data_IF_023350147996
#
_entry.id   IF_023350147996
#
_cell.length_a   1.000
_cell.length_b   1.000
_cell.length_c   1.000
_cell.angle_alpha   90.00
_cell.angle_beta   90.00
_cell.angle_gamma   90.00
#
_symmetry.space_group_name_H-M   'P 1'
#
loop_
_entity.id
_entity.type
_entity.pdbx_description
1 polymer ?
#
# COMPACT_ATOMS: atom_id res chain seq x y z
N UNK A 1 16.12 15.63 0.59
CA UNK A 1 15.16 14.77 0.28
C UNK A 1 14.11 14.53 0.63
N UNK A 2 12.68 14.65 0.89
CA UNK A 2 11.80 14.43 1.78
C UNK A 2 11.19 12.74 1.68
N UNK A 3 11.04 11.85 1.84
CA UNK A 3 10.26 10.64 1.35
C UNK A 3 10.07 9.55 2.51
N UNK A 4 9.44 8.70 2.75
CA UNK A 4 8.07 8.62 2.47
C UNK A 4 7.61 7.31 2.92
N UNK A 5 6.43 7.17 3.10
CA UNK A 5 5.86 5.71 3.24
C UNK A 5 5.20 5.93 1.63
N UNK A 6 4.99 5.00 0.76
CA UNK A 6 4.13 4.37 -0.41
C UNK A 6 4.30 5.74 -1.09
N UNK A 7 5.00 6.34 -1.93
CA UNK A 7 5.33 7.46 -2.52
C UNK A 7 6.20 7.03 -3.61
N UNK A 8 5.48 7.09 -4.94
CA UNK A 8 6.17 6.68 -6.10
C UNK A 8 6.63 7.54 -7.31
N UNK A 9 7.67 7.77 -7.63
CA UNK A 9 8.33 9.09 -8.86
C UNK A 9 7.99 8.24 -10.16
N UNK A 10 7.51 8.84 -10.79
CA UNK A 10 7.62 7.86 -12.09
C UNK A 10 7.10 8.82 -13.18
N UNK A 11 8.72 9.23 -14.14
CA UNK A 11 8.64 10.55 -14.73
C UNK A 11 7.66 11.79 -14.49
N UNK A 12 8.41 12.29 -13.43
CA UNK A 12 8.15 13.23 -12.72
C UNK A 12 6.62 13.26 -11.80
N UNK A 13 5.72 12.30 -12.14
CA UNK A 13 4.58 12.25 -11.79
C UNK A 13 4.73 11.42 -10.37
N UNK A 14 4.06 11.65 -9.12
CA UNK A 14 3.97 10.94 -8.13
C UNK A 14 2.34 10.79 -7.33
N UNK A 15 2.96 9.08 -7.07
CA UNK A 15 1.38 8.51 -6.68
C UNK A 15 2.19 8.42 -5.09
N UNK A 16 0.75 8.23 -4.29
CA UNK A 16 0.72 8.40 -3.18
C UNK A 16 -0.55 7.07 -2.77
N UNK A 17 0.09 6.45 -1.57
CA UNK A 17 -1.22 5.18 -1.67
C UNK A 17 -1.37 5.18 -0.26
N UNK A 18 -2.59 5.27 0.49
CA UNK A 18 -2.96 4.48 1.57
C UNK A 18 -2.45 5.36 2.81
N UNK A 19 -2.24 6.93 2.52
CA UNK A 19 -1.01 7.98 2.92
C UNK A 19 -2.28 7.73 4.74
N UNK A 20 -1.41 7.22 5.78
CA UNK A 20 -1.69 7.73 7.37
C UNK A 20 -0.97 8.11 8.19
N UNK A 21 -1.26 9.78 8.14
CA UNK A 21 0.41 10.42 9.03
C UNK A 21 -0.24 10.92 10.36
N UNK A 22 -1.36 10.90 10.74
CA UNK A 22 -2.28 11.46 11.90
C UNK A 22 -2.54 10.07 12.58
N UNK A 23 -3.57 9.54 12.05
CA UNK A 23 -4.66 8.67 12.86
C UNK A 23 -4.85 6.86 12.30
N UNK A 24 -4.53 6.08 12.52
CA UNK A 24 -4.91 4.84 12.32
C UNK A 24 -6.40 4.17 13.06
N UNK A 25 -6.84 5.08 13.64
CA UNK A 25 -8.20 4.68 14.48
C UNK A 25 -9.16 5.93 14.45
N UNK A 26 -10.47 5.69 14.85
CA UNK A 26 -11.22 6.18 15.28
C UNK A 26 -10.65 7.40 16.41
N UNK A 27 -10.30 7.02 17.20
CA UNK A 27 -9.95 7.78 18.28
C UNK A 27 -8.72 8.19 18.20
N UNK A 28 -7.87 9.29 18.36
CA UNK A 28 -6.46 9.63 18.17
C UNK A 28 -5.43 9.08 19.47
N UNK A 29 -6.06 8.26 20.22
CA UNK A 29 -5.52 7.66 21.68
C UNK A 29 -4.94 6.20 21.61
N UNK A 30 -5.95 5.72 20.82
CA UNK A 30 -5.71 4.27 20.20
C UNK A 30 -4.73 4.42 18.86
N UNK A 31 -4.42 3.53 18.81
CA UNK A 31 -2.95 2.71 17.41
C UNK A 31 -1.58 4.16 17.27
N UNK A 32 -1.72 4.33 18.26
CA UNK A 32 -0.57 5.51 18.37
C UNK A 32 0.76 4.37 17.57
N UNK A 33 1.41 5.66 16.64
CA UNK A 33 2.81 4.80 15.91
C UNK A 33 3.60 4.15 16.97
N UNK A 34 4.76 3.85 16.60
CA UNK A 34 5.60 3.32 17.11
C UNK A 34 6.68 4.86 17.44
N UNK A 35 7.66 5.01 18.06
CA UNK A 35 8.21 6.00 18.63
C UNK A 35 9.79 5.85 17.24
N UNK A 36 9.44 7.21 16.79
CA UNK A 36 10.59 7.49 15.46
C UNK A 36 9.88 7.18 14.35
N UNK A 37 8.57 6.31 14.41
CA UNK A 37 7.75 6.14 12.50
C UNK A 37 6.91 7.35 12.17
N UNK A 38 6.53 8.66 13.57
CA UNK A 38 5.91 9.74 12.73
C UNK A 38 6.88 10.67 12.66
N UNK A 39 8.05 10.90 11.49
CA UNK A 39 9.02 11.71 11.37
C UNK A 39 8.08 12.58 10.36
N UNK A 40 7.53 12.06 9.79
CA UNK A 40 6.59 12.70 8.54
C UNK A 40 5.04 12.80 8.61
N UNK A 41 4.48 14.38 7.98
CA UNK A 41 3.66 14.96 8.17
C UNK A 41 3.31 15.29 6.58
N UNK A 42 1.88 15.08 6.95
CA UNK A 42 1.22 15.88 5.67
C UNK A 42 1.80 16.93 5.04
N UNK A 43 2.18 17.91 5.53
CA UNK A 43 2.62 19.08 5.15
C UNK A 43 3.92 18.82 4.38
N UNK A 44 4.99 18.00 4.72
CA UNK A 44 6.37 17.35 4.38
C UNK A 44 6.03 16.76 2.97
N UNK A 45 4.84 16.83 2.47
CA UNK A 45 4.55 15.94 1.07
C UNK A 45 4.40 17.08 -0.04
N UNK A 46 4.99 16.28 -1.32
CA UNK A 46 5.14 17.69 -2.77
C UNK A 46 3.97 17.52 -2.87
N UNK A 47 3.78 18.28 -4.00
CA UNK A 47 2.14 18.25 -4.98
C UNK A 47 2.41 16.15 -5.40
N UNK A 48 1.12 16.00 -5.19
CA UNK A 48 0.60 14.21 -5.47
C UNK A 48 -0.41 14.38 -6.93
N UNK A 49 0.25 14.22 -7.82
CA UNK A 49 -0.27 13.78 -8.98
C UNK A 49 -1.59 12.59 -9.07
N UNK A 50 -2.02 11.41 -8.04
CA UNK A 50 -2.18 10.31 -8.35
C UNK A 50 -2.03 10.14 -6.31
N UNK A 51 -3.50 10.07 -6.02
CA UNK A 51 -3.39 9.59 -4.82
C UNK A 51 -4.82 8.65 -4.92
N UNK A 52 -4.03 7.17 -4.37
CA UNK A 52 -4.70 6.27 -4.28
C UNK A 52 -5.07 5.59 -3.21
N UNK A 53 -6.53 4.95 -2.93
CA UNK A 53 -7.10 4.63 -1.45
C UNK A 53 -7.34 3.10 -1.90
N UNK A 54 -7.10 1.96 -1.68
CA UNK A 54 -7.24 0.73 -1.78
C UNK A 54 -8.81 0.29 -1.35
N UNK A 55 -8.90 1.11 0.07
CA UNK A 55 -10.10 0.90 1.01
C UNK A 55 -10.38 1.35 2.04
N UNK A 56 -11.72 1.82 2.57
CA UNK A 56 -12.08 2.87 3.51
C UNK A 56 -11.24 2.58 5.14
N UNK A 57 -11.20 1.79 5.61
CA UNK A 57 -9.95 1.55 7.34
C UNK A 57 -9.55 2.73 7.20
N UNK A 58 -10.03 2.93 8.72
CA UNK A 58 -9.04 3.83 9.61
C UNK A 58 -7.13 4.31 9.45
N UNK A 59 -6.33 2.96 9.13
CA UNK A 59 -5.17 3.34 8.81
C UNK A 59 -4.75 2.87 7.44
N UNK A 60 -5.98 3.03 6.22
CA UNK A 60 -5.73 3.42 5.13
C UNK A 60 -6.30 4.40 4.46
N UNK A 61 -7.15 5.40 5.20
CA UNK A 61 -8.06 6.62 4.57
C UNK A 61 -8.42 7.36 5.94
N UNK A 62 -7.25 7.78 6.44
CA UNK A 62 -7.13 8.75 7.28
C UNK A 62 -7.56 10.27 6.86
N UNK A 63 -8.68 10.68 7.91
CA UNK A 63 -9.23 12.17 7.64
C UNK A 63 -8.66 13.41 7.82
N UNK A 64 -7.77 13.05 8.46
CA UNK A 64 -6.86 13.88 8.80
C UNK A 64 -5.32 14.21 7.97
N UNK A 65 -5.22 12.86 7.45
CA UNK A 65 -3.81 13.13 6.29
C UNK A 65 -4.76 13.61 5.08
N UNK A 66 -5.73 13.29 4.64
CA UNK A 66 -6.06 13.23 3.32
C UNK A 66 -6.65 14.78 2.75
N UNK A 67 -7.38 15.62 3.86
CA UNK A 67 -7.82 16.55 4.46
C UNK A 67 -7.14 17.60 3.93
N UNK A 68 -5.87 17.65 5.08
CA UNK A 68 -4.24 18.27 4.88
C UNK A 68 -3.90 18.23 3.16
N UNK A 69 -4.05 17.30 2.37
CA UNK A 69 -3.08 17.19 1.42
C UNK A 69 -4.46 17.12 0.23
N UNK A 70 -5.33 17.93 0.29
CA UNK A 70 -6.67 18.18 -0.77
C UNK A 70 -6.14 19.15 -1.47
N UNK A 71 -5.42 20.27 -1.45
CA UNK A 71 -5.31 20.97 -2.53
C UNK A 71 -3.81 20.81 -2.95
N UNK A 72 -3.04 19.96 -2.65
CA UNK A 72 -1.43 19.34 -3.52
C UNK A 72 -2.48 18.27 -3.81
N UNK A 73 -2.94 17.39 -4.25
CA UNK A 73 -3.36 16.12 -4.96
C UNK A 73 -4.10 16.75 -6.29
N UNK A 74 -3.99 16.18 -7.49
CA UNK A 74 -4.27 16.39 -8.63
C UNK A 74 -5.59 15.69 -9.16
N UNK A 75 -5.48 14.15 -8.63
CA UNK A 75 -6.22 13.17 -8.55
C UNK A 75 -6.55 11.77 -7.52
N UNK A 76 -7.67 11.67 -7.35
CA UNK A 76 -7.71 10.45 -6.77
C UNK A 76 -8.54 9.37 -7.53
N UNK A 77 -8.15 8.17 -7.15
CA UNK A 77 -8.71 6.62 -7.40
C UNK A 77 -9.06 5.86 -6.26
N UNK A 78 -10.39 5.49 -5.97
CA UNK A 78 -10.43 4.52 -5.04
C UNK A 78 -11.60 3.81 -5.51
N UNK A 79 -12.25 2.36 -4.82
CA UNK A 79 -13.01 1.69 -4.87
C UNK A 79 -14.48 2.41 -4.78
N UNK A 80 -15.43 1.67 -5.31
CA UNK A 80 -17.09 2.09 -5.09
C UNK A 80 -17.43 2.62 -3.66
N UNK A 81 -17.64 3.84 -3.64
CA UNK A 81 -18.02 4.53 -1.88
C UNK A 81 -17.67 4.53 -1.58
N UNK A 82 -15.96 5.14 -1.96
CA UNK A 82 -15.29 5.56 -0.99
C UNK A 82 -14.62 7.20 -1.73
N UNK A 83 -15.48 6.79 -2.97
CA UNK A 83 -15.19 8.82 -2.88
C UNK A 83 -15.98 9.48 -2.07
N UNK A 84 -17.11 9.08 -1.80
CA UNK A 84 -18.17 9.85 -1.00
C UNK A 84 -17.65 10.38 0.56
N UNK A 85 -16.65 9.99 0.79
CA UNK A 85 -15.79 10.35 1.65
C UNK A 85 -15.51 11.58 0.91
N UNK A 86 -14.17 11.46 0.08
CA UNK A 86 -13.95 12.80 -0.31
C UNK A 86 -14.79 13.92 -0.19
N UNK A 87 -15.53 13.84 -1.46
CA UNK A 87 -16.94 14.83 -1.67
C UNK A 87 -17.60 15.76 0.08
N UNK A 88 -17.64 14.30 0.66
CA UNK A 88 -18.16 15.14 2.10
C UNK A 88 -17.13 15.93 2.99
N UNK A 89 -15.44 15.45 2.13
CA UNK A 89 -14.31 16.22 3.20
C UNK A 89 -13.86 17.40 1.98
N UNK A 90 -14.70 17.81 0.72
CA UNK A 90 -14.26 18.78 0.06
C UNK A 90 -13.65 18.70 -0.55
N UNK A 91 -13.17 17.95 -1.55
CA UNK A 91 -12.32 17.40 -2.45
C UNK A 91 -13.43 17.72 -4.32
N UNK A 92 -12.98 17.99 -4.83
CA UNK A 92 -13.71 18.58 -6.64
C UNK A 92 -13.85 16.88 -6.79
N UNK A 93 -15.21 17.01 -7.10
CA UNK A 93 -15.87 15.23 -7.41
C UNK A 93 -15.39 15.02 -8.91
N UNK A 94 -14.57 16.25 -9.96
CA UNK A 94 -14.30 16.20 -10.74
C UNK A 94 -12.70 15.22 -11.04
N UNK A 95 -11.92 15.19 -9.58
CA UNK A 95 -10.67 15.06 -9.50
C UNK A 95 -10.85 13.53 -8.69
N UNK A 96 -11.84 13.00 -8.54
CA UNK A 96 -12.40 11.04 -7.89
C UNK A 96 -12.96 10.47 -9.02
N UNK A 97 -12.18 9.11 -9.03
CA UNK A 97 -12.57 8.40 -10.06
C UNK A 97 -12.71 7.07 -9.03
N UNK A 98 -13.82 6.81 -9.07
CA UNK A 98 -14.27 5.27 -8.38
C UNK A 98 -14.46 4.14 -9.20
N UNK A 99 -14.16 2.90 -9.02
CA UNK A 99 -14.00 1.99 -10.03
C UNK A 99 -14.66 0.34 -8.97
N UNK A 100 -15.01 -0.35 -9.56
CA UNK A 100 -15.83 -1.18 -9.20
C UNK A 100 -14.60 -2.26 -9.68
N UNK A 101 -14.64 -3.62 -9.21
CA UNK A 101 -13.84 -4.90 -9.72
C UNK A 101 -13.77 -5.20 -11.43
N UNK A 102 -12.87 -4.96 -12.05
CA UNK A 102 -12.80 -5.27 -13.32
C UNK A 102 -12.89 -3.76 -13.85
N UNK A 103 -12.92 -2.77 -13.28
CA UNK A 103 -12.74 -1.51 -14.13
C UNK A 103 -11.81 -1.14 -14.65
N UNK A 104 -11.74 0.10 -14.79
CA UNK A 104 -10.38 0.86 -15.53
C UNK A 104 -10.67 2.10 -15.66
N UNK A 105 -9.29 3.32 -15.61
CA UNK A 105 -9.46 4.46 -15.91
C UNK A 105 -8.27 5.30 -16.52
N UNK A 106 -8.28 5.35 -17.16
CA UNK A 106 -7.29 6.12 -18.28
C UNK A 106 -7.18 7.15 -17.68
N UNK A 107 -6.10 7.93 -16.76
CA UNK A 107 -5.48 9.27 -16.52
C UNK A 107 -4.92 10.40 -17.38
N UNK A 108 -4.52 10.46 -18.59
CA UNK A 108 -3.76 10.65 -19.29
C UNK A 108 -2.20 10.43 -18.93
N UNK A 109 -1.55 11.33 -20.04
CA UNK A 109 -0.01 10.31 -20.24
C UNK A 109 0.54 9.28 -19.89
N UNK A 110 -0.33 8.01 -20.57
CA UNK A 110 -0.17 6.69 -20.63
C UNK A 110 -0.12 6.54 -19.74
N UNK A 111 -0.56 6.79 -18.49
CA UNK A 111 -1.18 6.16 -16.52
C UNK A 111 -2.53 5.52 -16.81
N UNK A 112 -2.82 4.33 -16.55
CA UNK A 112 -4.06 3.64 -16.58
C UNK A 112 -3.67 3.05 -15.43
N UNK A 113 -5.50 3.03 -14.59
CA UNK A 113 -5.23 2.46 -13.30
C UNK A 113 -6.34 1.39 -13.83
N UNK A 114 -6.11 0.01 -13.18
CA UNK A 114 -6.93 -1.30 -13.25
C UNK A 114 -7.60 -1.45 -11.27
N UNK A 115 -9.09 -1.27 -11.29
CA UNK A 115 -9.04 -2.43 -9.95
C UNK A 115 -9.26 -3.49 -9.84
N UNK A 116 -8.56 -4.19 -9.18
CA UNK A 116 -8.82 -5.99 -9.05
C UNK A 116 -9.29 -6.33 -7.98
N UNK A 117 -10.19 -7.35 -7.81
CA UNK A 117 -10.76 -7.55 -6.74
C UNK A 117 -9.36 -7.96 -5.54
N UNK A 118 -9.45 -7.97 -4.18
CA UNK A 118 -8.52 -7.98 -3.08
C UNK A 118 -9.73 -9.14 -1.62
N UNK A 119 -9.12 -9.91 -1.12
CA UNK A 119 -9.49 -10.33 -0.16
C UNK A 119 -9.87 -10.11 1.37
N UNK A 120 -10.55 -9.27 1.40
CA UNK A 120 -10.55 -8.60 2.81
C UNK A 120 -12.40 -7.72 3.01
N UNK A 121 -12.28 -6.88 3.64
CA UNK A 121 -13.43 -6.43 3.83
C UNK A 121 -13.14 -4.65 4.05
N UNK A 122 -14.53 -3.75 4.09
CA UNK A 122 -14.45 -1.98 4.58
C UNK A 122 -15.28 -1.98 5.50
N UNK A 123 -14.90 -1.08 6.32
CA UNK A 123 -15.77 -0.46 7.12
C UNK A 123 -15.29 0.82 7.90
N UNK A 124 -15.89 1.51 8.57
CA UNK A 124 -14.98 3.15 9.16
C UNK A 124 -16.66 2.87 10.26
N UNK A 125 -16.97 2.47 10.38
CA UNK A 125 -18.58 2.49 11.49
C UNK A 125 -18.93 1.23 12.16
N UNK A 126 -19.95 1.16 12.72
CA UNK A 126 -20.33 -0.07 13.22
C UNK A 126 -21.20 -1.14 12.24
N UNK A 127 -21.05 -0.44 10.59
CA UNK A 127 -21.55 -1.30 10.08
C UNK A 127 -20.40 -1.90 8.64
N UNK A 128 -20.14 -2.73 8.75
CA UNK A 128 -19.21 -3.47 7.58
C UNK A 128 -19.55 -3.36 6.37
N UNK A 129 -18.92 -3.39 5.40
CA UNK A 129 -19.18 -3.24 3.42
C UNK A 129 -20.08 -2.55 3.13
N UNK A 130 -19.78 -1.22 3.31
CA UNK A 130 -20.63 -0.34 3.01
C UNK A 130 -19.88 0.50 1.35
N UNK A 131 -18.78 0.25 1.27
CA UNK A 131 -18.00 0.67 0.91
C UNK A 131 -17.22 -0.77 -0.19
N UNK A 132 -16.80 -0.36 -1.14
CA UNK A 132 -15.76 -1.77 -1.88
C UNK A 132 -14.20 -1.37 -1.10
N UNK A 133 -13.42 -2.51 -1.71
CA UNK A 133 -12.26 -2.65 -1.20
C UNK A 133 -11.28 -3.28 -2.66
N UNK A 134 -10.05 -3.05 -2.52
CA UNK A 134 -9.33 -3.39 -4.38
C UNK A 134 -8.06 -3.12 -4.23
N UNK A 135 -7.68 -4.21 -5.00
CA UNK A 135 -6.25 -4.34 -5.69
C UNK A 135 -5.93 -3.25 -6.86
N UNK A 136 -5.34 -2.74 -6.60
CA UNK A 136 -4.74 -1.55 -8.03
C UNK A 136 -3.74 -2.53 -9.03
N UNK A 137 -4.12 -1.93 -10.35
CA UNK A 137 -2.51 -2.26 -11.48
C UNK A 137 -2.41 -0.96 -11.71
N UNK A 138 -0.74 -0.02 -11.35
CA UNK A 138 -0.66 1.00 -12.21
C UNK A 138 0.15 0.92 -13.60
N UNK A 139 -0.37 0.91 -14.76
CA UNK A 139 0.17 0.57 -15.89
C UNK A 139 0.83 2.60 -16.17
N UNK A 140 1.81 2.10 -15.89
CA UNK A 140 2.75 3.63 -17.02
C UNK A 140 3.29 3.47 -18.14
N UNK A 141 4.01 4.56 -18.71
CA UNK A 141 4.79 4.33 -19.96
C UNK A 141 5.99 3.49 -20.22
N UNK A 142 6.18 3.16 -18.58
CA UNK A 142 7.76 2.59 -18.38
C UNK A 142 7.58 1.40 -17.48
N UNK A 143 6.32 1.56 -16.52
CA UNK A 143 6.33 0.61 -15.31
C UNK A 143 4.64 -0.39 -15.29
N UNK A 144 4.93 -1.25 -14.70
CA UNK A 144 3.65 -1.88 -14.44
C UNK A 144 3.95 -2.49 -12.85
N UNK A 145 2.77 -1.40 -11.79
CA UNK A 145 3.29 -1.74 -10.66
C UNK A 145 1.60 -2.31 -9.93
N UNK A 146 2.15 -3.30 -9.33
CA UNK A 146 0.61 -4.05 -8.82
C UNK A 146 0.81 -3.20 -7.06
N UNK A 147 -0.54 -2.90 -6.45
CA UNK A 147 -0.66 -2.39 -5.26
C UNK A 147 -1.70 -3.32 -4.85
N UNK A 148 -1.36 -4.08 -3.84
CA UNK A 148 -2.20 -5.21 -2.94
C UNK A 148 -3.20 -4.36 -2.23
N UNK A 149 -2.99 -3.36 -1.77
CA UNK A 149 -3.31 -3.13 -0.55
C UNK A 149 -3.75 -4.21 1.17
N UNK A 150 -4.44 -4.02 1.60
CA UNK A 150 -5.17 -5.30 2.51
C UNK A 150 -5.63 -6.61 2.32
N UNK A 151 -4.90 -7.35 2.26
CA UNK A 151 -6.20 -8.72 1.97
C UNK A 151 -5.70 -10.32 2.21
N UNK A 152 -6.10 -11.41 2.40
CA UNK A 152 -5.86 -12.91 2.78
C UNK A 152 -5.29 -13.44 1.38
N UNK A 153 -4.85 -13.73 1.47
CA UNK A 153 -4.16 -14.97 -0.16
C UNK A 153 -5.09 -15.95 -0.38
N UNK A 154 -5.27 -15.66 -2.07
CA UNK A 154 -6.18 -16.49 -2.73
C UNK A 154 -6.21 -16.47 -4.21
N UNK A 155 -6.85 -16.79 -5.39
CA UNK A 155 -6.38 -16.95 -6.68
C UNK A 155 -6.32 -15.57 -7.31
N UNK A 156 -6.21 -14.48 -6.47
CA UNK A 156 -6.39 -13.07 -7.50
C UNK A 156 -4.84 -12.97 -8.09
N UNK A 157 -4.18 -13.35 -6.62
CA UNK A 157 -2.41 -13.20 -7.29
C UNK A 157 -2.49 -13.71 -8.94
N UNK A 158 -2.31 -14.94 -8.84
CA UNK A 158 -2.74 -15.09 -10.12
C UNK A 158 -3.09 -14.87 -11.31
N UNK A 159 -4.45 -14.29 -10.86
CA UNK A 159 -5.54 -13.89 -11.53
C UNK A 159 -4.91 -12.92 -12.35
N UNK A 160 -4.34 -11.76 -11.60
CA UNK A 160 -3.51 -10.64 -12.02
C UNK A 160 -2.11 -10.57 -12.67
N UNK A 161 -1.51 -11.57 -11.98
CA UNK A 161 -0.40 -12.30 -12.95
C UNK A 161 -0.39 -12.48 -14.85
N UNK A 162 -2.03 -13.29 -14.68
CA UNK A 162 -1.92 -13.71 -16.09
C UNK A 162 -2.46 -12.57 -16.91
N UNK A 163 -3.22 -11.28 -16.17
CA UNK A 163 -3.61 -10.41 -16.75
C UNK A 163 -2.79 -9.83 -16.98
N UNK A 164 -1.65 -8.87 -16.29
CA UNK A 164 -0.75 -8.21 -16.22
C UNK A 164 0.70 -9.11 -16.06
N UNK A 165 1.10 -9.51 -16.96
CA UNK A 165 2.63 -10.37 -17.40
C UNK A 165 3.57 -9.24 -17.25
N UNK A 166 4.62 -9.81 -16.28
CA UNK A 166 5.86 -8.54 -16.01
C UNK A 166 5.74 -7.43 -15.24
N UNK A 167 5.24 -7.77 -14.43
CA UNK A 167 4.72 -6.85 -13.30
C UNK A 167 6.28 -6.11 -12.51
N UNK A 168 6.55 -5.12 -12.84
CA UNK A 168 8.06 -4.44 -12.70
C UNK A 168 7.92 -4.18 -10.84
N UNK A 169 6.43 -3.94 -10.60
CA UNK A 169 6.66 -4.08 -8.59
C UNK A 169 5.43 -4.27 -8.48
N UNK A 170 5.90 -4.87 -7.45
CA UNK A 170 4.45 -5.28 -6.02
C UNK A 170 4.64 -4.71 -4.41
N UNK A 171 3.76 -4.34 -4.25
CA UNK A 171 3.23 -3.77 -2.83
C UNK A 171 2.61 -4.58 -2.18
N UNK A 172 3.08 -5.65 -0.92
CA UNK A 172 1.87 -6.24 -0.42
C UNK A 172 2.22 -6.22 0.76
N UNK A 173 1.03 -6.33 1.76
CA UNK A 173 0.82 -6.19 3.16
C UNK A 173 1.70 -7.77 3.21
N UNK A 174 2.67 -7.33 4.72
CA UNK A 174 3.26 -8.66 5.16
C UNK A 174 3.03 -8.55 6.66
N UNK A 175 2.10 -7.71 7.64
CA UNK A 175 2.11 -7.29 8.71
C UNK A 175 0.85 -7.81 9.30
N UNK A 176 0.39 -7.68 10.78
CA UNK A 176 -1.03 -7.32 11.27
C UNK A 176 -1.81 -8.19 10.82
N UNK A 177 -1.16 -9.76 11.05
CA UNK A 177 -1.87 -11.14 10.19
C UNK A 177 -2.02 -11.52 11.96
N UNK A 178 -3.42 -12.74 12.03
CA UNK A 178 -3.21 -13.52 13.13
C UNK A 178 -3.84 -14.75 12.35
N UNK A 179 -3.95 -16.15 12.86
CA UNK A 179 -4.62 -17.17 12.67
C UNK A 179 -6.34 -16.74 12.57
N UNK A 180 -6.37 -15.59 13.40
CA UNK A 180 -8.10 -15.60 13.79
C UNK A 180 -8.65 -14.45 12.54
N UNK A 181 -8.38 -14.00 11.34
CA UNK A 181 -8.30 -13.32 10.59
C UNK A 181 -7.78 -13.59 9.33
N UNK A 182 -6.85 -14.81 9.24
CA UNK A 182 -5.81 -15.54 8.24
C UNK A 182 -6.88 -14.83 7.04
N UNK A 183 -7.73 -15.01 6.36
CA UNK A 183 -8.55 -14.58 5.16
C UNK A 183 -8.66 -13.32 4.84
N UNK A 184 -8.14 -12.49 5.86
CA UNK A 184 -7.95 -10.57 5.29
C UNK A 184 -7.01 -10.13 5.93
N UNK A 185 -5.72 -10.74 6.31
CA UNK A 185 -3.99 -10.36 6.37
C UNK A 185 -3.38 -12.25 5.91
N UNK A 186 -2.74 -11.83 4.79
CA UNK A 186 -1.53 -12.84 4.80
C UNK A 186 -0.87 -13.22 5.90
N UNK A 187 -0.96 -14.54 6.41
CA UNK A 187 0.17 -15.19 7.36
C UNK A 187 1.12 -15.39 5.74
N UNK A 188 2.52 -15.42 7.21
CA UNK A 188 3.75 -15.61 6.46
C UNK A 188 4.10 -16.23 5.16
N UNK A 189 3.57 -17.73 5.74
CA UNK A 189 3.32 -18.72 4.40
C UNK A 189 2.99 -18.18 2.90
N UNK A 190 1.80 -17.42 3.64
CA UNK A 190 0.75 -17.23 2.09
C UNK A 190 1.55 -15.59 1.60
N UNK A 191 2.16 -14.86 2.12
CA UNK A 191 3.35 -13.70 1.19
C UNK A 191 3.97 -14.59 0.86
N UNK A 192 4.70 -15.83 0.84
CA UNK A 192 5.55 -16.40 0.00
C UNK A 192 4.76 -16.70 -1.02
N UNK A 193 3.73 -17.35 -0.78
CA UNK A 193 2.68 -17.86 -2.34
C UNK A 193 2.04 -16.66 -2.92
N UNK A 194 1.92 -15.84 -2.58
CA UNK A 194 1.62 -14.05 -3.64
C UNK A 194 2.56 -13.93 -4.14
N UNK A 195 3.65 -13.57 -3.49
CA UNK A 195 5.40 -13.16 -4.31
C UNK A 195 5.24 -14.67 -5.66
N UNK A 196 5.18 -15.67 -5.26
CA UNK A 196 5.66 -16.25 -5.96
C UNK A 196 4.47 -16.70 -7.39
N UNK A 197 3.23 -16.48 -6.96
CA UNK A 197 2.20 -16.38 -7.89
C UNK A 197 2.17 -15.00 -8.97
N UNK A 198 2.12 -13.82 -8.16
CA UNK A 198 2.70 -12.39 -9.51
C UNK A 198 3.73 -12.57 -10.14
N UNK A 199 5.23 -13.03 -9.56
CA UNK A 199 6.78 -13.16 -10.11
C UNK A 199 6.88 -11.69 -10.54
N UNK A 200 6.54 -10.52 -9.49
CA UNK A 200 7.44 -9.03 -9.77
C UNK A 200 8.35 -9.14 -9.78
N UNK A 201 9.15 -8.11 -10.47
CA UNK A 201 10.63 -8.05 -10.67
C UNK A 201 11.43 -7.56 -9.38
N UNK A 202 10.29 -6.78 -8.30
CA UNK A 202 10.44 -6.04 -7.07
C UNK A 202 9.49 -6.45 -6.14
N UNK A 203 9.60 -6.46 -4.81
CA UNK A 203 8.12 -6.52 -3.93
C UNK A 203 8.88 -6.14 -2.66
N UNK A 204 8.01 -5.07 -2.63
CA UNK A 204 7.74 -4.21 -1.16
C UNK A 204 6.69 -4.83 -0.35
N UNK A 205 7.80 -5.35 0.73
CA UNK A 205 6.58 -5.66 2.20
C UNK A 205 6.23 -4.18 2.92
N UNK A 206 4.96 -4.32 3.11
CA UNK A 206 4.28 -2.99 3.98
C UNK A 206 2.99 -3.11 4.90
N UNK A 207 2.42 -1.99 5.55
CA UNK A 207 1.54 -2.74 6.28
C UNK A 207 1.90 -3.13 7.64
N UNK A 208 3.68 -3.02 8.03
CA UNK A 208 4.07 -3.54 9.39
C UNK A 208 5.21 -1.84 9.87
N UNK A 209 5.77 -2.31 10.72
CA UNK A 209 6.80 -1.52 11.30
C UNK A 209 6.16 0.14 11.84
N UNK A 210 5.00 0.67 11.40
CA UNK A 210 4.40 1.84 11.82
C UNK A 210 3.41 1.51 13.26
N UNK A 211 2.16 0.55 13.05
CA UNK A 211 1.45 0.27 14.26
C UNK A 211 0.94 -0.92 14.59
N UNK A 212 0.91 -0.96 15.96
CA UNK A 212 0.23 -2.52 16.58
C UNK A 212 -1.09 -2.48 16.22
N UNK A 213 -2.00 -3.09 15.08
CA UNK A 213 -2.50 -4.19 14.87
C UNK A 213 -3.41 -5.26 15.52
N UNK A 214 -2.32 -6.45 15.31
CA UNK A 214 -1.95 -7.32 15.41
C UNK A 214 -1.15 -7.38 16.58
N UNK A 215 -0.97 -9.10 17.17
CA UNK A 215 -0.34 -9.40 18.34
C UNK A 215 1.00 -9.80 17.77
N UNK A 216 1.51 -9.92 16.93
CA UNK A 216 3.22 -10.49 16.68
C UNK A 216 4.25 -9.23 16.86
N UNK A 217 5.23 -9.75 16.97
CA UNK A 217 6.39 -8.53 17.35
C UNK A 217 6.58 -7.75 16.31
N UNK A 218 6.96 -6.76 15.78
CA UNK A 218 6.71 -5.62 15.48
C UNK A 218 7.69 -5.85 14.58
N UNK A 219 8.72 -6.81 14.84
CA UNK A 219 9.91 -6.98 13.78
C UNK A 219 9.66 -8.16 13.22
N UNK A 220 8.66 -8.91 13.33
CA UNK A 220 8.30 -10.55 12.87
C UNK A 220 8.27 -10.57 11.33
N UNK A 221 7.23 -9.79 10.74
CA UNK A 221 6.95 -9.69 9.58
C UNK A 221 8.26 -9.07 9.00
N UNK A 222 9.19 -7.96 9.56
CA UNK A 222 10.62 -7.42 8.77
C UNK A 222 11.75 -8.91 8.59
N UNK A 223 11.46 -9.96 9.85
CA UNK A 223 12.30 -11.18 9.51
C UNK A 223 11.85 -12.27 9.04
N UNK A 224 10.71 -12.33 9.06
CA UNK A 224 9.75 -12.73 7.73
C UNK A 224 10.15 -12.85 6.37
N UNK A 225 10.03 -11.54 6.12
CA UNK A 225 10.44 -11.21 4.94
C UNK A 225 11.92 -11.06 4.10
N UNK A 226 12.71 -10.94 5.24
CA UNK A 226 14.27 -10.99 4.83
C UNK A 226 14.65 -12.73 5.14
N UNK A 227 13.76 -13.78 5.87
CA UNK A 227 14.15 -14.96 5.69
C UNK A 227 13.38 -15.26 3.90
N UNK A 228 12.48 -15.13 3.35
CA UNK A 228 11.80 -15.20 2.13
C UNK A 228 13.13 -14.80 0.98
N UNK A 229 13.63 -13.31 1.52
CA UNK A 229 14.58 -12.83 0.32
C UNK A 229 15.08 -13.76 0.68
N UNK A 230 16.13 -14.21 1.77
CA UNK A 230 17.15 -15.21 1.42
C UNK A 230 16.75 -16.42 0.80
N UNK A 231 15.77 -16.78 1.14
CA UNK A 231 15.33 -18.04 0.90
C UNK A 231 15.15 -18.15 -1.50
N UNK A 232 14.80 -17.09 -1.65
CA UNK A 232 14.77 -17.17 -3.12
C UNK A 232 15.10 -15.54 -3.01
N UNK A 233 16.22 -15.56 -3.31
CA UNK A 233 16.98 -13.97 -3.76
C UNK A 233 16.32 -13.23 -5.32
N UNK A 234 15.66 -14.45 -6.24
CA UNK A 234 15.07 -13.85 -7.64
C UNK A 234 13.64 -13.14 -7.26
N UNK A 235 12.79 -13.18 -6.29
CA UNK A 235 11.39 -12.64 -5.46
C UNK A 235 11.63 -11.00 -5.79
N UNK A 236 12.77 -10.59 -5.80
CA UNK A 236 13.48 -9.15 -5.70
C UNK A 236 13.00 -8.13 -4.83
N UNK A 237 12.39 -8.81 -3.40
CA UNK A 237 12.19 -8.36 -2.17
C UNK A 237 13.30 -7.33 -1.63
N UNK A 238 12.43 -6.24 -1.51
CA UNK A 238 13.39 -5.45 -0.64
C UNK A 238 12.59 -4.82 0.52
N UNK A 239 13.37 -4.43 1.52
CA UNK A 239 13.04 -4.03 3.38
C UNK A 239 13.71 -2.59 3.39
N UNK A 240 13.56 -1.66 3.01
CA UNK A 240 14.12 -0.21 3.10
C UNK A 240 13.07 0.45 4.50
N UNK A 241 14.41 1.23 4.84
CA UNK A 241 13.99 1.95 6.28
C UNK A 241 12.37 2.41 5.69
N UNK A 242 12.07 3.20 6.78
CA UNK A 242 10.80 3.56 6.75
C UNK A 242 11.53 5.41 6.15
N UNK A 243 10.67 5.77 5.16
CA UNK A 243 11.40 6.76 4.29
C UNK A 243 12.97 6.60 3.69
N UNK A 244 13.09 5.44 3.67
CA UNK A 244 14.11 5.48 2.77
C UNK A 244 13.85 5.35 0.99
N UNK A 245 14.56 6.42 -0.07
CA UNK A 245 14.14 6.00 -0.85
C UNK A 245 15.25 4.49 -1.71
N UNK A 246 13.68 3.95 -2.25
CA UNK A 246 14.54 2.91 -3.57
C UNK A 246 14.62 3.12 -4.97
N UNK A 247 16.01 2.99 -5.54
CA UNK A 247 15.74 2.66 -6.81
C UNK A 247 15.27 1.34 -8.11
N UNK A 248 14.41 1.68 -8.40
CA UNK A 248 14.07 0.68 -9.39
C UNK A 248 15.03 0.44 -10.59
N UNK A 249 15.36 1.04 -10.99
CA UNK A 249 16.39 0.96 -12.18
C UNK A 249 18.06 0.36 -11.65
N UNK A 250 18.53 0.02 -10.55
CA UNK A 250 19.47 -0.31 -10.03
C UNK A 250 19.02 -2.21 -9.26
N UNK A 251 19.94 -2.54 -9.45
CA UNK A 251 19.93 -3.91 -8.43
C UNK A 251 20.82 -3.54 -7.03
N UNK A 252 19.98 -2.84 -6.65
CA UNK A 252 20.47 -1.96 -4.76
C UNK A 252 20.49 -3.47 -4.33
N UNK A 253 21.68 -3.91 -3.41
CA UNK A 253 22.18 -4.56 -2.22
C UNK A 253 20.49 -4.95 -1.49
N UNK A 254 20.22 -5.98 -1.36
CA UNK A 254 19.21 -5.87 0.05
C UNK A 254 20.11 -4.76 1.14
N UNK A 255 18.82 -3.95 1.82
CA UNK A 255 19.32 -2.97 2.91
C UNK A 255 19.61 -4.03 3.99
N UNK A 256 20.85 -3.94 4.68
CA UNK A 256 20.99 -4.56 5.44
C UNK A 256 19.81 -4.27 6.74
N UNK A 257 19.60 -5.42 7.81
CA UNK A 257 18.70 -5.75 8.98
C UNK A 257 18.65 -4.00 9.76
N UNK A 258 18.10 -3.45 9.09
CA UNK A 258 18.23 -2.24 9.88
C UNK A 258 17.46 -2.12 11.01
N UNK A 259 16.58 -2.95 11.17
CA UNK A 259 15.73 -3.50 12.32
C UNK A 259 15.77 -3.75 13.71
N UNK A 260 17.48 -4.86 13.18
CA UNK A 260 18.16 -5.06 14.37
C UNK A 260 18.54 -4.51 15.14
N UNK A 261 18.98 -4.51 16.39
CA UNK A 261 20.70 -3.77 17.15
C UNK A 261 21.52 -4.36 16.38
N UNK A 262 22.08 -2.81 16.43
CA UNK A 262 23.73 -3.06 15.92
C UNK A 262 24.61 -3.88 16.78
N UNK A 263 25.19 -5.09 16.57
CA UNK A 263 25.84 -6.26 16.81
C UNK A 263 27.07 -4.97 17.37
N UNK A 264 27.18 -4.95 19.03
CA UNK A 264 28.17 -4.77 19.47
C UNK A 264 29.56 -5.10 19.51
#
# INVERSE_FOLDING_TARGET
SLRRQRQMCIRDRRILVDPVFETASPLPFFNRPFEGTDLYKPEDMPGIDLLVITHDHWDHLDYGTVTKLRDRTGRVVCPLGVGEYFEYWGFDPQRITELDWGEQAALGGGFTVYCRPARHFSGRTFRANRTLWASFVVETPSQRIFLGGDGGYDTHFADVAREFPNLDVAVLEDGQYSEDWRYIHMLPADLKRAVEDLGARRVFPVHNSKYALARHPWDEPLNNAAALAAENPEAGIVLPRIGEPVRLDRSDTLPGRWWTAPEN
#
